data_IF_675427099790
#
_entry.id   IF_675427099790
#
_cell.length_a   1.000
_cell.length_b   1.000
_cell.length_c   1.000
_cell.angle_alpha   90.00
_cell.angle_beta   90.00
_cell.angle_gamma   90.00
#
_symmetry.space_group_name_H-M   'P 1'
#
loop_
_entity.id
_entity.type
_entity.pdbx_description
1 polymer ?
#
# COMPACT_ATOMS: atom_id res chain seq x y z
N UNK A 1 -1.05 31.57 -8.60
CA UNK A 1 -0.29 32.70 -7.32
C UNK A 1 0.22 31.35 -6.34
N UNK A 2 1.23 31.42 -5.98
CA UNK A 2 2.17 30.48 -4.99
C UNK A 2 1.52 30.95 -3.72
N UNK A 3 1.15 29.62 -3.02
CA UNK A 3 0.59 29.90 -1.58
C UNK A 3 1.71 30.60 -1.08
N UNK A 4 1.76 31.61 0.07
CA UNK A 4 2.77 32.33 0.87
C UNK A 4 3.55 31.27 1.80
N UNK A 5 4.81 31.03 1.41
CA UNK A 5 5.73 29.99 2.01
C UNK A 5 5.04 30.09 3.95
N UNK A 6 4.17 30.72 4.48
CA UNK A 6 3.80 30.68 5.75
C UNK A 6 3.03 29.81 5.59
N UNK A 7 1.58 29.44 4.68
CA UNK A 7 0.78 28.42 5.23
C UNK A 7 2.14 27.12 4.80
N UNK A 8 3.05 27.05 3.91
CA UNK A 8 3.63 25.49 4.17
C UNK A 8 4.25 25.54 5.41
N UNK A 9 5.25 26.22 5.94
CA UNK A 9 5.91 26.16 7.56
C UNK A 9 4.35 25.84 8.61
N UNK A 10 2.88 26.06 8.18
CA UNK A 10 2.16 25.47 9.86
C UNK A 10 1.73 24.63 9.33
N UNK A 11 1.84 23.81 7.79
CA UNK A 11 1.57 22.60 7.72
C UNK A 11 1.89 21.32 8.32
N UNK A 12 2.91 21.94 9.37
CA UNK A 12 3.34 20.61 10.17
C UNK A 12 3.10 20.97 11.64
N UNK A 13 2.52 19.62 11.97
CA UNK A 13 1.48 19.00 13.10
C UNK A 13 0.50 19.73 13.75
N UNK A 14 0.25 21.28 13.25
CA UNK A 14 -0.56 21.58 14.19
C UNK A 14 -1.95 22.67 13.10
N UNK A 15 -2.38 21.65 11.90
CA UNK A 15 -3.29 21.77 11.15
C UNK A 15 -3.47 20.90 9.96
N UNK A 16 -4.83 20.65 9.42
CA UNK A 16 -4.89 19.97 8.71
C UNK A 16 -5.05 19.69 7.57
N UNK A 17 -3.72 20.49 7.10
CA UNK A 17 -3.79 20.92 5.65
C UNK A 17 -3.35 19.77 4.72
N UNK A 18 -3.83 19.54 3.54
CA UNK A 18 -3.09 18.42 2.96
C UNK A 18 -3.39 18.74 1.31
N UNK A 19 -2.48 18.74 0.42
CA UNK A 19 -2.91 18.70 -0.94
C UNK A 19 -3.26 18.28 -1.84
N UNK A 20 -4.11 17.15 -1.47
CA UNK A 20 -4.36 15.86 -2.00
C UNK A 20 -6.08 16.15 -2.42
N UNK A 21 -6.83 17.48 -1.71
CA UNK A 21 -8.17 17.11 -2.72
C UNK A 21 -8.26 18.71 -3.81
N UNK A 22 -6.60 19.39 -3.85
CA UNK A 22 -6.54 20.23 -5.18
C UNK A 22 -6.06 19.54 -5.97
N UNK A 23 -5.41 18.18 -6.25
CA UNK A 23 -4.61 17.76 -7.22
C UNK A 23 -5.05 16.22 -7.50
N UNK A 24 -5.30 15.43 -6.61
CA UNK A 24 -5.43 14.01 -6.50
C UNK A 24 -7.13 13.72 -6.70
N UNK A 25 -6.99 12.65 -7.16
CA UNK A 25 -8.55 11.78 -7.09
C UNK A 25 -7.39 10.27 -7.64
N UNK A 26 -8.51 9.03 -6.48
CA UNK A 26 -7.88 7.91 -6.38
C UNK A 26 -9.29 6.89 -6.75
N UNK A 27 -9.73 5.97 -7.46
CA UNK A 27 -10.28 5.43 -7.72
C UNK A 27 -10.35 3.81 -7.20
N UNK A 28 -11.01 3.77 -6.09
CA UNK A 28 -11.00 2.28 -5.29
C UNK A 28 -11.42 1.06 -6.22
N UNK A 29 -11.27 -0.06 -6.26
CA UNK A 29 -11.93 -0.90 -6.69
C UNK A 29 -13.20 -1.45 -6.86
N UNK A 30 -13.85 -0.72 -5.92
CA UNK A 30 -15.57 -0.76 -6.09
C UNK A 30 -16.14 -0.04 -7.04
N UNK A 31 -15.25 0.99 -7.72
CA UNK A 31 -15.52 2.21 -8.17
C UNK A 31 -15.97 3.36 -7.26
N UNK A 32 -15.94 3.21 -6.06
CA UNK A 32 -15.56 4.52 -5.31
C UNK A 32 -14.97 5.38 -5.25
N UNK A 33 -15.12 7.02 -5.26
CA UNK A 33 -14.50 7.99 -6.10
C UNK A 33 -13.98 8.01 -3.98
N UNK A 34 -12.59 8.78 -4.60
CA UNK A 34 -11.51 9.26 -2.91
C UNK A 34 -10.66 10.31 -3.31
N UNK A 35 -10.45 11.27 -2.68
CA UNK A 35 -9.66 12.21 -2.58
C UNK A 35 -8.10 11.54 -2.74
N UNK A 36 -7.76 10.59 -2.16
CA UNK A 36 -6.33 10.18 -1.71
C UNK A 36 -6.94 9.03 -1.54
N UNK A 37 -5.13 7.88 -1.75
CA UNK A 37 -5.54 6.62 -1.26
C UNK A 37 -6.14 5.96 0.18
N UNK A 38 -5.69 7.36 1.11
CA UNK A 38 -6.34 6.77 2.81
C UNK A 38 -7.86 7.60 2.71
N UNK A 39 -8.15 8.29 2.02
CA UNK A 39 -9.48 9.13 2.01
C UNK A 39 -10.72 7.49 2.06
N UNK A 40 -11.87 7.41 2.87
CA UNK A 40 -12.58 6.44 3.25
C UNK A 40 -13.93 6.93 1.53
N UNK A 41 -13.82 7.83 0.94
CA UNK A 41 -14.47 8.27 -0.27
C UNK A 41 -15.66 9.13 -0.09
N UNK A 42 -16.04 9.88 -1.38
CA UNK A 42 -17.17 10.17 -1.21
C UNK A 42 -18.66 9.69 -1.81
N UNK A 43 -19.85 10.11 -2.03
CA UNK A 43 -21.04 9.23 -2.58
C UNK A 43 -20.85 9.31 -4.47
N UNK A 44 -19.78 9.14 -4.69
CA UNK A 44 -19.95 8.83 -6.18
C UNK A 44 -18.90 7.79 -6.53
N UNK A 45 -19.75 7.17 -7.91
CA UNK A 45 -19.00 6.24 -8.60
C UNK A 45 -18.79 6.16 -9.52
N UNK A 46 -16.85 5.78 -10.24
CA UNK A 46 -16.81 5.89 -11.50
C UNK A 46 -17.53 5.56 -12.50
N UNK A 47 -18.24 4.48 -12.31
CA UNK A 47 -19.00 3.96 -13.15
C UNK A 47 -19.97 4.97 -13.84
N UNK A 48 -19.90 5.88 -12.61
CA UNK A 48 -21.57 6.30 -13.36
C UNK A 48 -21.22 8.11 -13.62
N UNK A 49 -20.23 8.45 -13.09
CA UNK A 49 -19.75 9.71 -13.88
C UNK A 49 -18.10 9.68 -13.92
N UNK A 50 -17.43 10.95 -14.44
CA UNK A 50 -16.52 11.49 -15.11
C UNK A 50 -15.08 11.30 -14.08
N UNK A 51 -13.73 11.01 -13.95
CA UNK A 51 -13.15 11.38 -12.99
C UNK A 51 -13.06 13.48 -12.91
N UNK A 52 -13.29 14.34 -13.69
CA UNK A 52 -13.72 15.78 -13.68
C UNK A 52 -14.63 16.13 -13.42
N UNK A 53 -16.31 15.79 -13.38
CA UNK A 53 -17.05 15.55 -12.76
C UNK A 53 -16.94 15.33 -11.12
N UNK A 54 -16.26 14.18 -10.99
CA UNK A 54 -16.40 13.49 -9.35
C UNK A 54 -14.94 14.58 -8.77
N UNK A 55 -13.91 14.74 -9.36
CA UNK A 55 -13.26 16.10 -8.86
C UNK A 55 -13.92 17.66 -9.19
N UNK A 56 -14.78 17.97 -9.47
CA UNK A 56 -15.97 18.79 -9.54
C UNK A 56 -16.85 18.51 -8.34
N UNK A 57 -17.11 17.97 -7.50
CA UNK A 57 -18.24 17.41 -6.90
C UNK A 57 -18.06 18.50 -5.36
N UNK A 58 -19.27 18.66 -4.76
CA UNK A 58 -19.35 19.70 -4.01
C UNK A 58 -18.80 18.97 -2.25
N UNK A 59 -18.22 17.58 -2.55
CA UNK A 59 -17.81 16.74 -1.52
C UNK A 59 -16.18 17.61 -1.41
N UNK A 60 -15.52 17.52 -2.89
CA UNK A 60 -14.32 18.05 -3.20
C UNK A 60 -14.08 19.47 -2.37
N UNK A 61 -15.68 20.36 -2.79
CA UNK A 61 -15.56 21.74 -2.52
C UNK A 61 -15.01 21.78 -0.80
N UNK A 62 -16.22 20.95 -0.01
CA UNK A 62 -16.14 20.91 1.37
C UNK A 62 -14.88 20.50 2.03
N UNK A 63 -14.16 19.53 1.17
CA UNK A 63 -13.56 18.66 1.96
C UNK A 63 -12.08 20.31 1.83
N UNK A 64 -11.98 21.15 0.58
CA UNK A 64 -10.71 21.98 0.33
C UNK A 64 -10.89 23.47 1.55
N UNK A 65 -12.37 23.52 1.54
CA UNK A 65 -13.17 24.53 2.85
C UNK A 65 -12.37 24.21 4.31
N UNK A 66 -12.48 22.90 4.64
CA UNK A 66 -12.48 22.27 5.96
C UNK A 66 -10.94 22.29 6.33
N UNK A 67 -10.20 22.03 5.02
CA UNK A 67 -8.52 22.18 4.76
C UNK A 67 -8.57 23.29 5.82
N UNK A 68 -8.77 23.99 4.85
CA UNK A 68 -8.22 25.35 4.86
C UNK A 68 -8.70 26.17 6.15
N UNK A 69 -9.74 25.74 6.96
CA UNK A 69 -10.11 25.92 8.37
C UNK A 69 -9.61 25.23 8.91
N UNK A 70 -9.02 24.23 9.13
CA UNK A 70 -7.98 23.42 10.29
C UNK A 70 -8.98 22.60 10.36
N UNK A 71 -9.82 22.10 9.84
CA UNK A 71 -10.84 21.03 10.33
C UNK A 71 -10.56 19.89 9.56
N UNK A 72 -10.42 18.22 10.35
CA UNK A 72 -10.21 17.54 9.84
C UNK A 72 -11.36 16.89 8.44
N UNK A 73 -11.60 16.74 7.20
CA UNK A 73 -12.67 16.52 6.02
C UNK A 73 -13.02 15.46 6.88
N UNK A 74 -14.45 15.23 6.46
CA UNK A 74 -15.36 13.83 6.46
C UNK A 74 -14.19 12.76 5.53
N UNK A 75 -14.00 11.33 6.49
CA UNK A 75 -13.12 10.46 5.75
C UNK A 75 -12.00 10.39 5.26
N UNK A 76 -11.23 11.65 6.72
CA UNK A 76 -9.86 11.47 6.52
C UNK A 76 -9.44 11.21 7.94
N UNK A 77 -9.98 10.34 8.74
CA UNK A 77 -10.19 9.92 9.38
C UNK A 77 -8.62 8.82 10.18
N UNK A 78 -8.49 8.43 8.61
CA UNK A 78 -7.06 7.83 8.68
C UNK A 78 -6.09 7.94 8.85
N UNK A 79 -5.65 9.16 8.05
CA UNK A 79 -4.75 10.15 8.45
C UNK A 79 -4.55 10.79 9.98
N UNK A 80 -5.78 10.80 10.39
CA UNK A 80 -5.85 12.00 11.62
C UNK A 80 -5.21 10.79 13.09
N UNK A 81 -5.79 9.39 13.15
CA UNK A 81 -5.57 8.18 13.66
C UNK A 81 -3.96 8.17 13.28
N UNK A 82 -3.41 8.13 12.23
CA UNK A 82 -1.69 8.01 12.18
C UNK A 82 -1.38 8.98 12.74
N UNK A 83 -1.42 10.13 12.57
CA UNK A 83 -0.51 11.21 13.16
C UNK A 83 -0.71 10.94 14.71
N UNK A 84 -1.74 10.43 15.51
CA UNK A 84 -1.98 10.98 16.39
C UNK A 84 -0.81 9.36 17.37
N UNK A 85 -1.06 8.74 16.55
CA UNK A 85 -0.36 7.12 16.99
C UNK A 85 1.34 7.55 16.84
N UNK A 86 1.56 8.15 15.47
CA UNK A 86 2.93 7.73 15.11
C UNK A 86 3.77 9.35 14.57
N UNK A 87 2.81 10.46 14.82
CA UNK A 87 3.42 11.46 14.51
C UNK A 87 3.69 12.20 12.55
N UNK A 88 3.19 10.50 11.96
CA UNK A 88 3.19 11.05 10.44
C UNK A 88 1.96 10.40 10.03
N UNK A 89 1.93 10.94 8.30
CA UNK A 89 0.57 10.12 7.84
C UNK A 89 0.89 10.20 6.15
N UNK A 90 -0.24 9.71 5.33
CA UNK A 90 0.46 10.49 3.97
C UNK A 90 -0.14 11.59 3.70
N UNK A 91 -0.80 12.11 4.64
CA UNK A 91 -0.95 13.59 4.28
C UNK A 91 0.53 14.40 4.83
N UNK A 92 0.99 14.30 5.78
CA UNK A 92 2.20 14.41 6.20
C UNK A 92 3.23 14.59 5.37
N UNK A 93 3.48 13.38 4.44
CA UNK A 93 4.33 12.82 3.25
C UNK A 93 4.19 13.42 1.85
N UNK A 94 3.01 13.89 1.82
CA UNK A 94 2.47 14.69 0.62
C UNK A 94 2.80 15.71 0.69
N UNK A 95 2.46 16.54 1.97
CA UNK A 95 2.77 18.11 2.58
C UNK A 95 4.15 18.64 2.61
N UNK A 96 4.89 17.38 2.97
CA UNK A 96 6.51 17.79 3.61
C UNK A 96 7.80 17.33 2.07
N UNK A 97 6.77 16.56 1.57
CA UNK A 97 8.24 15.50 0.41
C UNK A 97 7.71 16.50 -0.44
N UNK A 98 6.89 17.07 -0.62
CA UNK A 98 6.53 17.75 -1.91
C UNK A 98 7.33 18.89 -2.11
N UNK A 99 8.08 19.71 -0.71
CA UNK A 99 8.50 21.14 -0.99
C UNK A 99 9.96 21.00 -1.66
N UNK A 100 10.74 20.03 -2.19
CA UNK A 100 12.03 19.54 -2.08
C UNK A 100 12.07 19.70 -3.94
N UNK A 101 11.07 19.77 -4.68
CA UNK A 101 11.48 19.16 -6.29
C UNK A 101 10.68 19.76 -7.63
N UNK A 102 9.26 19.45 -6.99
CA UNK A 102 7.73 19.64 -7.73
C UNK A 102 6.72 20.51 -6.96
N UNK A 103 6.79 21.51 -7.09
CA UNK A 103 6.32 22.58 -6.52
C UNK A 103 4.28 22.04 -6.92
N UNK A 104 4.00 21.52 -6.58
CA UNK A 104 2.45 20.90 -6.83
C UNK A 104 1.50 22.33 -6.10
N UNK A 105 1.79 22.99 -6.90
CA UNK A 105 0.97 24.29 -6.51
C UNK A 105 -0.62 23.83 -6.40
N UNK A 106 -1.62 23.82 -5.43
CA UNK A 106 -2.54 23.85 -5.51
C UNK A 106 -3.51 25.03 -5.86
N UNK A 107 -3.78 24.28 -7.80
CA UNK A 107 -4.38 25.28 -7.83
C UNK A 107 -5.74 25.17 -7.41
N UNK A 108 -6.00 27.03 -6.59
CA UNK A 108 -7.51 27.27 -6.14
C UNK A 108 -8.87 27.08 -6.78
N UNK A 109 -9.29 25.91 -7.25
CA UNK A 109 -10.57 25.89 -7.32
C UNK A 109 -10.88 26.35 -8.98
N UNK A 110 -9.99 25.14 -9.89
CA UNK A 110 -9.81 25.20 -11.36
C UNK A 110 -10.30 23.88 -11.75
N UNK A 111 -11.75 23.32 -12.03
CA UNK A 111 -12.46 22.31 -12.14
C UNK A 111 -11.44 21.54 -13.06
N UNK A 112 -11.06 20.50 -13.26
CA UNK A 112 -10.36 20.03 -14.96
C UNK A 112 -8.58 19.44 -14.45
N UNK A 113 -7.50 20.01 -13.53
CA UNK A 113 -6.15 20.08 -12.77
C UNK A 113 -6.18 18.89 -12.12
N UNK A 114 -6.69 17.33 -12.56
CA UNK A 114 -6.38 16.30 -12.17
C UNK A 114 -4.81 16.39 -12.57
N UNK A 115 -3.69 16.35 -11.20
CA UNK A 115 -2.37 16.10 -11.49
C UNK A 115 -1.91 14.49 -11.22
N UNK A 116 -2.67 13.73 -9.88
CA UNK A 116 -2.09 12.25 -10.06
C UNK A 116 -3.38 11.93 -9.62
N UNK A 117 -4.09 11.20 -10.27
CA UNK A 117 -4.51 9.69 -10.74
C UNK A 117 -4.50 8.32 -10.28
N UNK A 118 -4.89 7.87 -9.22
CA UNK A 118 -4.89 6.61 -8.48
C UNK A 118 -6.15 5.67 -9.36
N UNK A 119 -5.68 4.33 -9.05
CA UNK A 119 -6.28 3.39 -10.27
C UNK A 119 -6.43 2.29 -9.51
N UNK A 120 -7.53 1.31 -8.47
CA UNK A 120 -7.43 0.46 -8.57
C UNK A 120 -8.70 -0.35 -9.17
N UNK A 121 -7.89 -0.87 -10.18
CA UNK A 121 -8.79 -1.19 -11.65
C UNK A 121 -10.00 -2.28 -10.60
N UNK A 122 -9.25 -3.44 -10.15
CA UNK A 122 -10.57 -4.71 -9.64
C UNK A 122 -9.51 -4.96 -8.37
N UNK A 123 -10.15 -5.67 -7.58
CA UNK A 123 -9.62 -6.91 -6.65
C UNK A 123 -8.93 -7.84 -6.99
N UNK A 124 -9.18 -8.19 -8.43
CA UNK A 124 -8.55 -9.63 -9.11
C UNK A 124 -7.21 -9.62 -9.03
N UNK A 125 -6.39 -10.87 -8.20
CA UNK A 125 -5.31 -10.99 -7.83
C UNK A 125 -4.75 -12.33 -7.79
N UNK A 126 -3.84 -12.52 -8.07
CA UNK A 126 -3.32 -14.27 -8.48
C UNK A 126 -2.73 -14.73 -7.25
N UNK A 127 -2.57 -13.73 -5.95
CA UNK A 127 -1.76 -13.68 -4.65
C UNK A 127 -3.01 -13.81 -3.38
N UNK A 128 -2.91 -14.62 -2.43
CA UNK A 128 -3.64 -14.08 -1.82
C UNK A 128 -2.61 -13.75 0.37
N UNK A 129 -2.15 -12.74 -0.22
CA UNK A 129 -0.80 -12.46 0.86
C UNK A 129 -1.33 -12.53 2.05
N UNK A 130 -0.46 -12.93 3.11
CA UNK A 130 -0.79 -14.03 4.61
C UNK A 130 -1.73 -12.20 5.21
N UNK A 131 -1.13 -11.00 4.92
CA UNK A 131 -1.32 -9.26 5.36
C UNK A 131 -2.48 -9.45 4.43
N UNK A 132 -3.34 -9.36 3.54
CA UNK A 132 -3.81 -9.22 2.73
C UNK A 132 -5.53 -9.42 2.98
N UNK A 133 -6.46 -9.04 2.31
CA UNK A 133 -8.03 -9.00 2.54
C UNK A 133 -9.04 -9.20 1.37
N UNK A 134 -10.33 -9.70 1.40
CA UNK A 134 -10.75 -10.04 0.35
C UNK A 134 -11.34 -8.42 -0.74
N UNK A 135 -10.86 -7.22 -0.02
CA UNK A 135 -11.34 -6.48 -0.38
C UNK A 135 -10.37 -5.76 -1.53
N UNK A 136 -8.38 -6.37 -1.54
CA UNK A 136 -8.10 -6.60 -2.28
C UNK A 136 -7.35 -7.63 -3.01
N UNK A 137 -7.89 -8.58 -2.39
CA UNK A 137 -7.74 -10.06 -3.55
C UNK A 137 -8.66 -10.86 -3.55
N UNK A 138 -9.04 -11.02 -5.07
CA UNK A 138 -10.33 -12.55 -4.84
C UNK A 138 -9.74 -14.16 -4.74
N UNK A 139 -8.75 -13.86 -4.45
CA UNK A 139 -7.61 -15.05 -3.79
C UNK A 139 -8.25 -15.34 -2.25
N UNK A 140 -8.46 -13.36 -1.35
CA UNK A 140 -8.74 -14.33 -0.16
C UNK A 140 -10.44 -14.92 0.21
N UNK A 141 -11.37 -14.57 -0.77
CA UNK A 141 -12.82 -15.08 -0.74
C UNK A 141 -12.96 -16.49 0.18
N UNK A 142 -12.45 -17.51 -0.47
CA UNK A 142 -12.14 -18.93 0.40
C UNK A 142 -11.78 -19.13 1.72
N UNK A 143 -10.61 -18.56 2.10
CA UNK A 143 -10.01 -18.18 3.34
C UNK A 143 -10.76 -17.04 4.19
N UNK A 144 -11.33 -15.89 3.70
CA UNK A 144 -12.34 -15.08 4.87
C UNK A 144 -13.99 -15.93 4.82
N UNK A 145 -14.68 -17.14 3.85
CA UNK A 145 -15.26 -17.19 4.21
C UNK A 145 -15.41 -18.52 5.35
N UNK A 146 -13.81 -19.11 5.43
CA UNK A 146 -13.82 -19.74 6.06
C UNK A 146 -13.98 -19.41 7.91
N UNK A 147 -13.18 -18.37 7.66
CA UNK A 147 -12.63 -17.41 8.89
C UNK A 147 -13.88 -17.02 9.01
N UNK A 148 -14.70 -16.25 8.62
CA UNK A 148 -16.34 -15.89 9.08
C UNK A 148 -16.99 -17.34 9.39
N UNK A 149 -16.90 -18.33 8.61
CA UNK A 149 -17.85 -19.28 9.95
C UNK A 149 -17.31 -19.57 11.09
N UNK A 150 -15.88 -19.83 11.32
CA UNK A 150 -15.21 -20.21 12.33
C UNK A 150 -15.30 -19.42 13.50
N UNK A 151 -15.22 -17.95 13.18
CA UNK A 151 -14.98 -16.78 14.23
C UNK A 151 -16.15 -15.98 14.21
N UNK A 152 -17.25 -15.92 13.62
CA UNK A 152 -18.37 -14.97 13.66
C UNK A 152 -18.02 -13.53 12.99
N UNK A 153 -19.13 -12.77 12.44
CA UNK A 153 -18.93 -11.77 12.23
C UNK A 153 -18.20 -10.75 12.84
N UNK A 154 -18.15 -10.57 14.38
CA UNK A 154 -18.04 -9.61 15.20
C UNK A 154 -16.19 -10.05 15.09
N UNK A 155 -15.45 -10.49 15.23
CA UNK A 155 -13.84 -11.23 15.35
C UNK A 155 -13.32 -11.23 13.70
N UNK A 156 -14.04 -11.31 12.80
CA UNK A 156 -13.33 -11.30 11.34
C UNK A 156 -13.98 -9.63 10.63
N UNK A 157 -12.47 -8.89 11.06
CA UNK A 157 -12.66 -7.62 10.18
C UNK A 157 -12.03 -7.85 9.11
N UNK A 158 -11.51 -9.36 8.56
CA UNK A 158 -11.41 -9.56 6.78
C UNK A 158 -13.09 -10.36 6.64
N UNK A 159 -14.26 -9.53 7.32
CA UNK A 159 -15.57 -10.29 7.24
C UNK A 159 -15.37 -10.62 5.56
N UNK A 160 -16.26 -12.06 5.50
CA UNK A 160 -17.20 -12.22 4.25
C UNK A 160 -18.39 -10.94 4.16
N UNK A 161 -18.88 -10.36 4.38
CA UNK A 161 -20.20 -9.20 4.35
C UNK A 161 -19.69 -8.59 3.50
N UNK A 162 -18.30 -8.00 2.67
CA UNK A 162 -17.42 -7.31 1.46
C UNK A 162 -17.24 -8.22 0.71
N UNK A 163 -16.81 -9.99 1.00
CA UNK A 163 -16.29 -10.62 0.05
C UNK A 163 -17.85 -11.09 -1.03
N UNK A 164 -18.37 -10.58 -1.75
CA UNK A 164 -19.17 -10.82 -3.08
C UNK A 164 -18.26 -12.45 -3.25
N UNK A 165 -19.06 -13.41 -3.56
CA UNK A 165 -18.25 -14.09 -4.69
C UNK A 165 -17.71 -13.94 -5.49
N UNK A 166 -17.89 -12.64 -6.02
CA UNK A 166 -17.63 -11.88 -7.55
C UNK A 166 -16.75 -10.81 -7.61
N UNK A 167 -15.56 -11.13 -8.19
CA UNK A 167 -14.96 -10.13 -8.61
C UNK A 167 -15.38 -8.90 -8.86
N UNK A 168 -15.58 -7.32 -8.31
CA UNK A 168 -15.84 -6.08 -8.48
C UNK A 168 -14.35 -5.66 -9.23
N UNK A 169 -15.01 -4.28 -10.45
CA UNK A 169 -13.84 -3.58 -10.89
C UNK A 169 -14.64 -1.77 -11.77
N UNK A 170 -13.87 -1.34 -11.69
CA UNK A 170 -14.28 -0.73 -12.61
C UNK A 170 -14.42 -0.93 -14.49
N UNK A 171 -15.09 -0.51 -15.23
CA UNK A 171 -15.65 -0.68 -16.55
C UNK A 171 -14.86 -0.49 -17.29
N UNK A 172 -14.55 -1.19 -18.63
CA UNK A 172 -13.09 -0.87 -19.52
C UNK A 172 -13.78 0.30 -20.38
N UNK A 173 -14.92 0.88 -20.43
CA UNK A 173 -15.00 2.08 -20.70
C UNK A 173 -14.82 3.06 -19.95
N UNK A 174 -14.38 2.89 -18.82
CA UNK A 174 -13.94 4.46 -18.11
C UNK A 174 -12.41 5.01 -18.95
N UNK A 175 -11.37 4.27 -19.39
CA UNK A 175 -10.59 4.05 -20.09
C UNK A 175 -10.79 5.74 -21.08
N UNK A 176 -11.75 5.05 -22.00
CA UNK A 176 -12.16 6.09 -23.21
C UNK A 176 -12.80 7.15 -22.75
N UNK A 177 -13.78 6.93 -21.63
CA UNK A 177 -14.40 8.63 -21.01
C UNK A 177 -13.73 9.38 -20.66
N UNK A 178 -12.21 8.96 -19.74
CA UNK A 178 -11.54 9.79 -19.15
C UNK A 178 -10.10 10.19 -19.79
N UNK A 179 -10.12 9.52 -21.10
CA UNK A 179 -8.94 9.79 -21.65
C UNK A 179 -8.31 10.46 -21.90
N UNK A 180 -9.17 12.00 -22.30
CA UNK A 180 -8.69 13.30 -22.18
C UNK A 180 -7.94 13.58 -20.54
N UNK A 181 -8.66 13.41 -19.37
CA UNK A 181 -7.87 13.74 -18.35
C UNK A 181 -6.79 12.85 -17.91
N UNK A 182 -6.53 11.58 -18.16
CA UNK A 182 -5.66 10.88 -18.36
C UNK A 182 -4.16 11.39 -18.72
N UNK A 183 -4.61 11.63 -19.65
CA UNK A 183 -3.33 11.64 -20.92
C UNK A 183 -2.89 13.21 -19.90
N UNK A 184 -3.79 14.69 -19.61
CA UNK A 184 -3.11 15.76 -18.55
C UNK A 184 -2.57 15.32 -17.36
N UNK A 185 -3.11 14.52 -17.10
CA UNK A 185 -1.85 13.94 -15.52
C UNK A 185 -1.03 13.82 -15.78
N UNK A 186 0.20 14.57 -14.84
CA UNK A 186 1.15 14.17 -13.98
C UNK A 186 1.92 12.83 -13.92
N UNK A 187 1.01 12.16 -13.01
CA UNK A 187 1.14 11.01 -12.98
C UNK A 187 -0.56 10.40 -12.61
N UNK A 188 -0.21 8.34 -13.26
CA UNK A 188 -0.89 7.95 -12.66
C UNK A 188 -0.31 6.94 -11.97
N UNK A 189 -1.13 6.34 -11.06
CA UNK A 189 -0.78 5.14 -10.11
C UNK A 189 -2.10 3.96 -10.56
N UNK A 190 -1.55 3.08 -11.03
CA UNK A 190 -2.24 1.84 -10.62
C UNK A 190 -2.02 0.75 -10.01
N UNK A 191 -2.80 0.70 -9.18
CA UNK A 191 -2.78 -0.61 -7.73
C UNK A 191 -3.85 -1.45 -7.83
N UNK A 192 -4.38 -2.04 -6.91
CA UNK A 192 -5.55 -2.68 -6.35
C UNK A 192 -5.52 -3.70 -5.96
N UNK A 193 -6.09 -4.83 -6.94
CA UNK A 193 -5.33 -6.65 -7.00
C UNK A 193 -4.26 -6.69 -7.48
N UNK A 194 -4.13 -7.33 -8.51
CA UNK A 194 -2.78 -7.30 -9.60
C UNK A 194 -2.91 -6.47 -10.62
N UNK A 195 -2.25 -5.48 -11.05
CA UNK A 195 -2.38 -4.78 -12.53
C UNK A 195 -2.10 -5.85 -13.32
N UNK A 196 -0.96 -6.57 -13.42
CA UNK A 196 -1.05 -7.33 -14.84
C UNK A 196 -1.86 -8.57 -14.68
N UNK A 197 -2.82 -8.69 -14.16
CA UNK A 197 -3.87 -9.99 -14.40
C UNK A 197 -4.87 -8.97 -14.82
N UNK A 198 -4.81 -7.77 -14.32
CA UNK A 198 -6.11 -6.99 -14.77
C UNK A 198 -6.61 -6.76 -16.00
N UNK A 199 -7.81 -6.90 -17.33
CA UNK A 199 -7.56 -7.01 -18.77
C UNK A 199 -7.30 -4.65 -18.41
N UNK A 200 -8.05 -4.27 -17.82
CA UNK A 200 -8.31 -2.88 -18.00
C UNK A 200 -7.15 -1.76 -17.82
N UNK A 201 -5.92 -2.76 -16.60
CA UNK A 201 -4.97 -1.94 -16.52
C UNK A 201 -4.01 -2.35 -17.97
N UNK A 202 -4.01 -3.29 -19.11
CA UNK A 202 -3.47 -3.63 -19.80
C UNK A 202 -3.88 -2.47 -21.05
N UNK A 203 -5.36 -2.22 -21.02
CA UNK A 203 -5.70 -1.39 -22.37
C UNK A 203 -5.73 0.21 -21.76
N UNK A 204 -5.45 0.64 -20.21
CA UNK A 204 -5.25 1.79 -19.91
C UNK A 204 -3.47 1.85 -20.71
N UNK A 205 -2.64 0.83 -20.77
CA UNK A 205 -1.09 0.95 -21.01
C UNK A 205 -0.99 1.03 -22.60
N UNK A 206 -2.34 0.31 -23.46
CA UNK A 206 -1.79 0.42 -24.98
C UNK A 206 -2.64 1.75 -24.99
N UNK A 207 -3.74 2.51 -24.37
CA UNK A 207 -4.10 3.55 -24.55
C UNK A 207 -3.16 4.87 -24.66
N UNK A 208 -1.91 4.82 -23.39
CA UNK A 208 -0.93 6.00 -23.06
C UNK A 208 -0.36 5.96 -24.31
N UNK A 209 0.30 4.71 -24.78
CA UNK A 209 1.55 4.21 -25.63
C UNK A 209 0.71 5.14 -26.60
N UNK A 210 -0.49 4.68 -27.84
CA UNK A 210 -0.99 5.17 -28.63
C UNK A 210 -1.21 6.61 -28.55
N UNK A 211 -1.18 7.28 -27.64
CA UNK A 211 -1.18 8.68 -27.24
C UNK A 211 0.12 9.49 -26.79
N UNK A 212 1.29 8.54 -26.89
CA UNK A 212 2.38 8.88 -26.25
C UNK A 212 2.59 9.82 -24.85
N UNK A 213 1.72 9.18 -24.06
CA UNK A 213 1.88 9.97 -22.35
C UNK A 213 2.74 10.30 -22.18
N UNK A 214 2.94 11.94 -21.74
CA UNK A 214 4.29 12.42 -21.26
C UNK A 214 4.68 12.24 -19.65
N UNK A 215 3.19 11.83 -18.76
CA UNK A 215 3.34 11.61 -17.34
C UNK A 215 3.88 10.53 -17.10
N UNK A 216 4.89 10.30 -15.26
CA UNK A 216 4.82 9.19 -14.96
C UNK A 216 3.34 8.07 -14.74
N UNK A 217 3.88 6.97 -15.14
CA UNK A 217 3.13 5.97 -14.55
C UNK A 217 3.90 4.76 -13.66
N UNK A 218 3.00 5.08 -12.43
CA UNK A 218 3.43 4.13 -11.10
C UNK A 218 2.50 3.50 -11.16
N UNK A 219 3.25 2.01 -10.97
CA UNK A 219 3.00 0.45 -11.13
C UNK A 219 3.00 -0.31 -9.84
N UNK A 220 1.99 -0.25 -8.88
CA UNK A 220 2.05 -0.95 -7.95
C UNK A 220 1.83 -2.67 -8.01
N UNK A 221 2.50 -3.57 -7.97
CA UNK A 221 2.38 -4.82 -8.35
C UNK A 221 3.47 -5.76 -7.61
N UNK A 222 3.00 -6.65 -7.15
CA UNK A 222 3.54 -8.36 -7.09
C UNK A 222 4.60 -8.86 -7.78
N UNK A 223 4.94 -8.46 -9.06
CA UNK A 223 6.03 -8.62 -9.82
C UNK A 223 5.87 -10.13 -10.27
N UNK A 224 4.43 -11.16 -9.68
CA UNK A 224 4.72 -12.03 -10.61
C UNK A 224 4.40 -12.44 -11.74
N UNK A 225 3.83 -11.90 -12.04
CA UNK A 225 3.13 -11.56 -13.70
C UNK A 225 3.78 -10.60 -14.85
N UNK A 226 4.96 -10.14 -14.41
CA UNK A 226 5.90 -9.88 -14.97
C UNK A 226 6.39 -10.29 -16.31
N UNK A 227 5.53 -9.95 -17.52
CA UNK A 227 6.52 -10.96 -18.73
C UNK A 227 7.25 -9.79 -19.96
N UNK A 228 8.34 -10.29 -20.65
CA UNK A 228 9.24 -10.01 -21.27
C UNK A 228 8.64 -8.86 -22.07
N UNK A 229 7.59 -9.57 -23.04
CA UNK A 229 6.49 -8.66 -23.93
C UNK A 229 6.02 -7.63 -23.44
N UNK A 230 5.28 -7.82 -22.26
CA UNK A 230 4.56 -6.02 -21.28
C UNK A 230 5.85 -5.27 -21.37
N UNK A 231 7.36 -6.05 -20.60
CA UNK A 231 8.06 -4.77 -20.00
C UNK A 231 8.65 -4.36 -21.25
N UNK A 232 8.84 -4.97 -22.76
CA UNK A 232 9.00 -4.09 -23.24
C UNK A 232 8.07 -3.09 -24.17
N UNK A 233 6.73 -2.72 -24.18
CA UNK A 233 5.81 -1.50 -24.21
C UNK A 233 6.43 -1.31 -23.63
N UNK A 234 6.31 -1.45 -22.16
CA UNK A 234 6.41 -0.20 -20.80
C UNK A 234 7.30 0.53 -21.27
N UNK A 235 8.67 0.03 -21.69
CA UNK A 235 9.85 1.10 -22.42
C UNK A 235 9.46 2.52 -23.34
N UNK A 236 8.48 2.36 -23.81
CA UNK A 236 7.83 3.80 -24.51
C UNK A 236 7.03 4.67 -23.46
N UNK A 237 6.77 4.12 -21.90
CA UNK A 237 6.51 5.07 -20.99
C UNK A 237 7.26 5.26 -20.40
N UNK A 238 7.18 6.51 -18.99
CA UNK A 238 8.19 6.79 -17.70
C UNK A 238 7.32 6.33 -16.69
N UNK A 239 8.28 4.89 -16.74
CA UNK A 239 7.49 4.04 -15.61
C UNK A 239 8.13 3.88 -14.33
N UNK A 240 7.50 3.50 -13.41
CA UNK A 240 8.14 3.46 -12.35
C UNK A 240 7.38 2.51 -11.23
N UNK A 241 8.10 1.18 -10.94
CA UNK A 241 7.57 0.35 -10.12
C UNK A 241 7.53 0.76 -8.81
N UNK A 242 6.52 0.58 -8.04
CA UNK A 242 6.21 -0.25 -6.60
C UNK A 242 6.05 -1.63 -6.17
N UNK A 243 7.15 -2.17 -6.30
CA UNK A 243 7.04 -3.69 -5.79
C UNK A 243 6.99 -4.03 -4.24
N UNK A 244 5.62 -4.77 -4.56
CA UNK A 244 5.33 -5.09 -2.56
C UNK A 244 5.81 -6.60 -2.44
N UNK A 245 6.66 -6.23 -1.49
CA UNK A 245 7.02 -7.39 -0.92
C UNK A 245 7.42 -7.45 0.59
N UNK A 246 7.14 -8.51 1.59
CA UNK A 246 6.66 -8.53 2.59
C UNK A 246 7.52 -10.02 3.55
N UNK A 247 8.72 -10.41 3.35
CA UNK A 247 9.68 -11.07 2.75
C UNK A 247 10.23 -11.33 2.31
N UNK A 248 11.80 -11.98 2.69
CA UNK A 248 12.82 -12.36 1.61
C UNK A 248 13.00 -13.73 2.21
N UNK A 249 13.98 -15.09 0.66
CA UNK A 249 14.51 -15.89 1.21
C UNK A 249 12.85 -16.94 1.69
N UNK A 250 13.24 -17.87 2.58
CA UNK A 250 12.06 -18.95 2.90
C UNK A 250 10.97 -18.33 3.59
N UNK A 251 10.91 -16.65 4.18
CA UNK A 251 10.03 -16.53 4.44
C UNK A 251 8.55 -16.02 3.45
N UNK A 252 9.02 -15.67 2.05
CA UNK A 252 8.40 -15.12 1.13
C UNK A 252 7.12 -15.73 0.75
N UNK A 253 7.09 -17.42 0.29
CA UNK A 253 6.03 -18.08 0.04
C UNK A 253 5.13 -17.80 1.49
N UNK A 254 5.45 -18.09 2.30
CA UNK A 254 4.44 -18.06 3.40
C UNK A 254 3.80 -16.69 3.04
N UNK A 255 4.52 -15.37 3.64
CA UNK A 255 4.09 -14.13 3.15
C UNK A 255 2.89 -13.66 2.14
N UNK A 256 3.59 -14.28 0.76
CA UNK A 256 2.74 -13.84 0.08
C UNK A 256 2.73 -15.51 -1.16
N UNK A 257 1.58 -16.13 -0.50
CA UNK A 257 1.20 -17.34 -0.98
C UNK A 257 0.51 -17.35 -2.27
N UNK A 258 0.78 -18.14 -3.49
CA UNK A 258 -0.21 -17.88 -4.67
C UNK A 258 -1.33 -19.19 -4.34
N UNK A 259 -2.18 -18.92 -5.81
CA UNK A 259 -3.28 -19.96 -5.60
C UNK A 259 -3.48 -21.07 -7.04
N UNK A 260 -2.62 -22.00 -6.79
CA UNK A 260 -1.88 -22.99 -5.42
C UNK A 260 -0.95 -22.26 -4.63
N UNK A 261 -0.66 -22.51 -3.97
CA UNK A 261 0.31 -22.38 -3.07
C UNK A 261 1.40 -23.01 -3.61
N UNK A 262 2.81 -22.36 -3.35
CA UNK A 262 4.33 -22.46 -3.79
C UNK A 262 4.15 -22.14 -5.20
N UNK A 263 3.51 -22.10 -6.08
CA UNK A 263 3.69 -21.55 -7.65
C UNK A 263 4.97 -20.68 -7.98
N UNK A 264 5.17 -20.01 -6.97
CA UNK A 264 6.24 -18.52 -7.38
C UNK A 264 7.26 -18.68 -5.93
N UNK A 265 8.79 -19.30 -6.49
CA UNK A 265 9.83 -19.23 -5.54
C UNK A 265 10.17 -17.86 -5.44
N UNK A 266 10.90 -17.69 -3.98
CA UNK A 266 11.80 -16.27 -3.73
C UNK A 266 12.81 -16.49 -5.03
N UNK A 267 13.55 -17.06 -5.48
CA UNK A 267 14.81 -16.96 -6.43
C UNK A 267 14.21 -16.84 -7.75
N UNK A 268 13.15 -16.87 -7.97
CA UNK A 268 12.42 -16.52 -9.67
C UNK A 268 11.79 -15.07 -9.08
N UNK A 269 11.36 -14.75 -7.90
CA UNK A 269 10.94 -13.27 -8.09
C UNK A 269 11.80 -12.52 -7.75
N UNK A 270 12.65 -12.91 -6.79
CA UNK A 270 14.30 -12.13 -6.24
C UNK A 270 15.08 -12.13 -7.77
N UNK A 271 14.98 -12.77 -8.93
CA UNK A 271 15.89 -12.47 -10.34
C UNK A 271 14.69 -11.47 -10.84
N UNK A 272 13.48 -11.14 -10.94
CA UNK A 272 12.95 -10.82 -11.91
C UNK A 272 12.39 -9.51 -11.16
N UNK A 273 12.57 -9.23 -9.85
CA UNK A 273 12.96 -7.52 -9.69
C UNK A 273 14.91 -7.15 -9.82
N UNK A 274 15.44 -7.78 -9.77
CA UNK A 274 16.73 -7.17 -10.09
C UNK A 274 17.00 -7.34 -11.92
N UNK A 275 16.33 -7.84 -12.38
CA UNK A 275 15.94 -7.50 -13.59
C UNK A 275 15.65 -6.40 -14.12
N UNK A 276 13.95 -5.89 -13.79
CA UNK A 276 13.34 -4.69 -13.77
C UNK A 276 14.40 -3.50 -13.31
N UNK A 277 15.17 -3.50 -12.08
CA UNK A 277 16.26 -2.59 -11.69
C UNK A 277 16.70 -1.67 -12.48
N UNK A 278 17.32 -2.95 -13.32
CA UNK A 278 18.19 -2.43 -14.54
C UNK A 278 17.72 -1.33 -15.68
N UNK A 279 16.14 -1.53 -15.90
CA UNK A 279 16.02 -0.56 -17.59
C UNK A 279 14.41 0.02 -16.70
N UNK A 280 14.13 0.02 -15.06
CA UNK A 280 13.06 0.78 -14.92
C UNK A 280 13.14 1.38 -13.73
N UNK A 281 12.47 2.33 -12.82
CA UNK A 281 12.33 3.08 -11.85
C UNK A 281 12.07 1.99 -11.15
N UNK A 282 12.41 1.56 -9.58
CA UNK A 282 12.17 0.98 -9.01
C UNK A 282 11.78 1.47 -7.26
N UNK A 283 10.52 1.16 -6.34
CA UNK A 283 10.66 1.55 -5.21
C UNK A 283 10.06 -0.17 -4.45
N UNK A 284 10.87 -0.88 -3.78
CA UNK A 284 10.37 -1.95 -2.88
C UNK A 284 9.44 -1.51 -1.74
N UNK A 285 8.43 -2.01 -1.60
CA UNK A 285 7.10 -1.76 -0.97
C UNK A 285 7.50 -2.81 0.23
N UNK A 286 7.58 -2.15 1.86
CA UNK A 286 7.78 -3.33 2.74
C UNK A 286 6.48 -3.12 4.04
N UNK A 287 5.86 -4.21 4.12
CA UNK A 287 5.00 -3.80 5.42
C UNK A 287 5.41 -4.58 6.51
N UNK A 288 6.05 -4.20 7.14
CA UNK A 288 6.56 -5.27 8.87
C UNK A 288 5.08 -5.30 9.71
N UNK A 289 5.47 -6.36 10.23
CA UNK A 289 3.82 -6.77 10.96
C UNK A 289 4.81 -7.88 11.81
N UNK A 290 4.40 -8.81 12.78
CA UNK A 290 3.98 -9.84 13.44
C UNK A 290 4.80 -10.96 12.86
N UNK A 291 4.17 -11.24 11.80
CA UNK A 291 4.96 -12.37 11.21
C UNK A 291 6.32 -12.04 10.56
N UNK A 292 6.99 -10.93 9.81
CA UNK A 292 8.39 -10.72 9.42
C UNK A 292 9.17 -9.82 10.44
N UNK A 293 8.68 -9.86 11.39
CA UNK A 293 9.78 -9.14 12.45
C UNK A 293 11.11 -9.68 12.33
N UNK A 294 11.11 -11.33 12.67
CA UNK A 294 12.64 -11.46 12.45
C UNK A 294 13.40 -11.15 11.51
N UNK A 295 12.45 -11.14 10.09
CA UNK A 295 13.24 -11.48 8.95
C UNK A 295 13.78 -9.93 8.29
N UNK A 296 13.38 -8.60 9.20
CA UNK A 296 13.57 -7.74 9.03
C UNK A 296 14.90 -6.97 8.91
N UNK A 297 16.13 -7.60 9.61
CA UNK A 297 17.40 -7.19 9.18
C UNK A 297 17.81 -8.04 7.88
N UNK A 298 17.42 -9.14 7.47
CA UNK A 298 17.79 -9.46 6.67
C UNK A 298 17.07 -9.17 5.20
N UNK A 299 16.20 -8.47 5.21
CA UNK A 299 15.25 -8.03 4.38
C UNK A 299 15.78 -6.51 4.04
N UNK A 300 16.44 -5.94 5.41
CA UNK A 300 17.35 -4.08 4.96
C UNK A 300 18.50 -5.06 4.64
N UNK A 301 19.24 -6.01 4.49
CA UNK A 301 20.27 -6.52 4.20
C UNK A 301 20.21 -6.66 2.26
N UNK A 302 19.01 -7.51 2.47
CA UNK A 302 18.77 -8.00 0.53
C UNK A 302 18.57 -6.67 -0.01
N UNK A 303 17.74 -5.60 0.60
CA UNK A 303 17.84 -4.61 0.03
C UNK A 303 18.89 -4.00 -0.23
N UNK A 304 19.77 -3.45 1.08
CA UNK A 304 21.25 -2.86 0.72
C UNK A 304 21.97 -3.80 -0.29
N UNK A 305 22.15 -4.97 -0.79
CA UNK A 305 23.15 -5.51 -1.14
C UNK A 305 22.77 -5.64 -2.82
N UNK A 306 21.36 -5.99 -3.27
CA UNK A 306 20.55 -6.32 -4.36
C UNK A 306 20.22 -5.16 -5.33
N UNK A 307 19.85 -4.18 -4.45
CA UNK A 307 18.93 -2.98 -5.06
C UNK A 307 19.76 -1.74 -5.09
N UNK A 308 20.65 -1.75 -4.29
CA UNK A 308 21.12 -0.17 -3.67
C UNK A 308 22.32 -0.14 -4.37
N UNK A 309 23.42 -0.98 -3.41
CA UNK A 309 24.61 -1.15 -4.44
C UNK A 309 24.73 -1.20 -6.00
N UNK A 310 24.27 -2.28 -6.61
CA UNK A 310 23.95 -1.96 -7.68
C UNK A 310 23.51 -0.80 -8.55
N UNK A 311 22.83 -0.17 -8.26
CA UNK A 311 22.35 1.01 -8.44
C UNK A 311 22.80 2.46 -8.01
N UNK A 312 24.27 1.97 -8.00
CA UNK A 312 25.09 3.35 -7.51
C UNK A 312 24.84 3.78 -6.36
N UNK A 313 24.30 3.33 -5.23
CA UNK A 313 24.71 3.57 -3.55
C UNK A 313 24.38 4.98 -2.50
N UNK A 314 24.05 5.66 -3.49
CA UNK A 314 23.91 6.61 -2.59
C UNK A 314 22.21 7.50 -2.32
N UNK A 315 21.95 7.75 -1.54
CA UNK A 315 20.79 7.79 -0.27
C UNK A 315 19.14 7.37 -0.69
N UNK A 316 19.36 5.96 -1.22
CA UNK A 316 18.47 5.31 -1.70
C UNK A 316 16.82 5.66 -1.31
N UNK A 317 17.10 5.19 0.00
CA UNK A 317 16.08 4.87 1.18
C UNK A 317 15.16 6.29 0.62
N UNK A 318 15.70 7.52 0.35
CA UNK A 318 15.29 8.76 -0.57
C UNK A 318 14.34 8.29 -1.25
N UNK A 319 13.08 7.61 -1.57
CA UNK A 319 12.64 6.80 -2.84
C UNK A 319 12.40 5.72 -2.99
N UNK A 320 13.30 4.85 -3.06
CA UNK A 320 13.45 3.92 -3.22
C UNK A 320 12.93 2.95 -2.22
N UNK A 321 12.65 2.88 -1.31
CA UNK A 321 12.08 1.98 -0.09
C UNK A 321 10.85 2.86 0.42
N UNK A 322 9.88 1.72 0.56
CA UNK A 322 9.02 2.27 1.11
C UNK A 322 8.25 1.24 2.46
N UNK A 323 8.02 2.00 3.61
CA UNK A 323 7.74 0.74 5.15
C UNK A 323 6.72 1.40 5.54
N UNK A 324 5.71 0.72 5.33
CA UNK A 324 5.07 1.18 6.83
C UNK A 324 4.53 0.10 7.36
N UNK A 325 4.79 0.03 8.88
CA UNK A 325 4.26 -1.01 9.74
C UNK A 325 3.00 -1.08 10.13
N UNK A 326 2.24 -2.31 9.91
CA UNK A 326 0.74 -2.77 10.21
C UNK A 326 0.24 -1.92 11.21
N UNK A 327 -0.39 -1.27 11.06
CA UNK A 327 -1.23 -0.39 11.99
C UNK A 327 -2.97 -1.22 12.32
N UNK A 328 -3.48 -1.82 10.97
CA UNK A 328 -4.33 -2.37 11.12
C UNK A 328 -4.42 -3.69 10.36
N UNK A 329 -5.35 -4.94 10.19
CA UNK A 329 -5.46 -5.23 11.94
C UNK A 329 -5.04 -5.15 12.88
N UNK A 330 -4.87 -4.76 14.23
CA UNK A 330 -4.28 -4.61 15.33
C UNK A 330 -3.20 -5.74 15.99
N UNK A 331 -4.32 -6.90 15.73
CA UNK A 331 -3.81 -8.57 16.09
C UNK A 331 -2.40 -8.72 15.00
N UNK A 332 -2.20 -8.06 13.82
CA UNK A 332 -0.66 -8.26 13.02
C UNK A 332 0.48 -7.49 13.31
N UNK A 333 -0.02 -6.30 14.29
CA UNK A 333 0.94 -5.10 14.43
C UNK A 333 2.80 -5.82 15.41
N UNK A 334 3.94 -5.50 14.92
CA UNK A 334 4.72 -6.04 15.83
C UNK A 334 4.37 -5.58 17.36
N UNK A 335 3.69 -4.15 18.20
CA UNK A 335 3.80 -4.12 19.25
C UNK A 335 2.99 -5.68 19.91
N UNK A 336 1.88 -6.24 19.58
CA UNK A 336 1.98 -7.76 19.59
C UNK A 336 2.44 -8.76 20.42
N UNK A 337 3.72 -8.54 19.54
CA UNK A 337 4.74 -9.92 19.63
C UNK A 337 5.19 -9.96 20.84
N UNK A 338 5.33 -11.51 21.26
CA UNK A 338 5.50 -11.39 22.69
C UNK A 338 7.25 -12.09 22.66
N UNK A 339 8.21 -11.69 22.13
CA UNK A 339 9.46 -11.75 22.73
C UNK A 339 9.65 -10.56 22.41
N UNK A 340 9.97 -9.68 24.34
CA UNK A 340 9.58 -7.98 23.98
C UNK A 340 11.66 -7.98 23.64
N UNK A 341 12.30 -9.24 24.44
CA UNK A 341 13.66 -8.98 24.65
C UNK A 341 14.25 -8.58 22.91
N UNK A 342 13.67 -9.44 21.65
CA UNK A 342 14.19 -9.25 20.36
C UNK A 342 13.53 -8.36 19.90
N UNK A 343 12.31 -7.64 20.55
CA UNK A 343 11.58 -6.44 20.16
C UNK A 343 12.41 -4.88 20.29
N UNK A 344 13.08 -4.62 21.22
CA UNK A 344 14.09 -4.06 21.89
C UNK A 344 15.61 -4.19 21.26
N UNK A 345 15.69 -5.28 21.35
CA UNK A 345 17.24 -5.49 20.27
C UNK A 345 17.22 -5.22 18.69
N UNK A 346 15.77 -5.70 18.34
CA UNK A 346 15.89 -4.74 16.89
C UNK A 346 15.54 -3.54 16.72
N UNK A 347 14.59 -2.62 17.73
CA UNK A 347 15.47 -1.35 18.08
C UNK A 347 16.04 -0.45 17.88
N UNK A 348 17.01 -1.13 19.13
CA UNK A 348 18.24 -0.54 18.92
C UNK A 348 19.06 -0.70 18.07
N UNK A 349 19.28 -1.74 17.26
CA UNK A 349 19.59 -1.83 16.28
C UNK A 349 19.22 -1.13 14.91
N UNK A 350 17.67 -0.72 14.75
CA UNK A 350 17.41 0.34 13.89
C UNK A 350 17.98 1.21 13.85
N UNK A 351 17.61 2.17 15.51
CA UNK A 351 18.33 3.23 15.96
C UNK A 351 19.91 3.68 16.05
N UNK A 352 20.66 2.65 15.94
CA UNK A 352 21.94 2.37 15.64
C UNK A 352 22.45 3.11 14.24
N UNK A 353 21.52 2.76 12.96
CA UNK A 353 21.72 3.44 12.14
C UNK A 353 21.84 4.72 11.68
N UNK A 354 22.27 5.17 10.76
CA UNK A 354 22.47 6.60 10.26
C UNK A 354 21.17 7.48 9.93
N UNK A 355 20.29 6.04 9.18
CA UNK A 355 19.11 6.02 8.90
C UNK A 355 18.06 5.68 9.52
N UNK A 356 18.31 5.74 10.83
CA UNK A 356 17.44 4.82 11.85
C UNK A 356 16.22 5.85 11.72
N UNK A 357 15.84 7.14 11.76
CA UNK A 357 14.45 7.54 11.07
C UNK A 357 13.49 7.37 10.47
N UNK A 358 14.18 6.48 9.55
CA UNK A 358 13.57 5.64 8.75
C UNK A 358 12.59 5.23 8.89
N UNK A 359 12.72 4.11 9.48
CA UNK A 359 12.54 2.96 10.79
C UNK A 359 11.79 3.69 12.13
N UNK A 360 11.38 4.72 12.17
CA UNK A 360 10.53 5.06 13.39
C UNK A 360 9.49 4.35 13.67
N UNK A 361 8.41 4.32 12.51
CA UNK A 361 7.33 3.34 12.86
C UNK A 361 7.73 1.85 13.52
N UNK A 362 8.35 1.56 13.19
CA UNK A 362 8.89 0.07 13.17
C UNK A 362 9.06 0.19 14.95
N UNK A 363 10.55 0.54 15.44
CA UNK A 363 11.14 1.52 16.33
C UNK A 363 10.14 1.60 17.60
N UNK A 364 8.98 2.45 17.30
CA UNK A 364 7.78 2.14 17.97
C UNK A 364 7.50 1.35 18.63
N UNK A 365 6.92 0.60 17.50
CA UNK A 365 5.89 -0.55 17.72
C UNK A 365 6.65 -1.98 18.39
N UNK A 366 8.16 -1.75 18.40
CA UNK A 366 9.08 -2.39 18.89
C UNK A 366 8.87 -1.65 20.72
N UNK A 367 9.12 -0.69 21.00
CA UNK A 367 9.15 -0.06 22.24
C UNK A 367 7.94 0.12 22.87
N UNK A 368 6.78 -0.41 22.18
CA UNK A 368 5.55 -0.17 23.06
C UNK A 368 5.74 -1.51 24.10
N UNK A 369 5.39 -1.34 25.20
CA UNK A 369 4.87 -2.64 26.30
C UNK A 369 3.72 -2.45 25.54
N UNK A 370 3.28 -4.28 25.87
CA UNK A 370 2.43 -5.52 25.99
C UNK A 370 1.65 -5.23 27.08
N UNK A 371 0.20 -4.45 26.41
CA UNK A 371 -0.78 -4.17 27.68
C UNK A 371 -1.68 -5.65 27.29
N UNK A 372 -2.55 -5.34 28.37
CA UNK A 372 -3.78 -6.89 28.06
C UNK A 372 -4.47 -7.11 27.44
N UNK A 373 -4.97 -5.67 26.00
CA UNK A 373 -4.83 -5.71 24.73
C UNK A 373 -4.11 -6.39 23.74
N UNK A 374 -2.88 -6.78 23.73
CA UNK A 374 -1.63 -7.19 22.98
C UNK A 374 -1.72 -8.31 23.07
N UNK A 375 -1.87 -8.95 24.91
CA UNK A 375 -1.89 -10.14 24.72
C UNK A 375 -3.04 -11.05 24.51
N UNK A 376 -4.23 -10.31 24.14
CA UNK A 376 -5.31 -11.25 23.60
C UNK A 376 -5.33 -10.50 22.15
N UNK A 377 -4.89 -10.22 21.55
CA UNK A 377 -4.82 -9.50 19.91
C UNK A 377 -3.61 -10.80 19.59
N UNK A 378 -2.56 -11.18 20.51
CA UNK A 378 -1.54 -12.38 20.17
C UNK A 378 -2.25 -13.52 20.39
N UNK A 379 -3.15 -13.73 21.31
CA UNK A 379 -4.09 -15.43 21.03
C UNK A 379 -4.79 -15.14 19.77
N UNK A 380 -5.45 -13.92 19.51
CA UNK A 380 -6.37 -14.04 18.33
C UNK A 380 -5.32 -14.66 17.26
N UNK A 381 -4.34 -13.87 17.27
CA UNK A 381 -3.21 -14.16 16.24
C UNK A 381 -3.24 -15.59 15.86
N UNK A 382 -2.49 -16.31 16.77
CA UNK A 382 -2.60 -17.99 17.32
C UNK A 382 -3.90 -18.17 16.75
N UNK A 383 -5.09 -17.96 17.16
CA UNK A 383 -6.49 -18.75 16.66
C UNK A 383 -6.50 -18.64 14.99
N UNK A 384 -6.24 -17.36 14.51
CA UNK A 384 -6.38 -16.88 13.23
C UNK A 384 -5.90 -17.43 12.30
N UNK A 385 -4.26 -17.97 12.58
CA UNK A 385 -3.27 -18.00 12.14
C UNK A 385 -3.38 -19.85 11.73
N UNK A 386 -4.11 -20.49 13.07
CA UNK A 386 -3.83 -22.06 12.94
C UNK A 386 -5.17 -22.76 11.85
N UNK A 387 -6.00 -21.52 12.05
CA UNK A 387 -7.52 -21.68 11.43
C UNK A 387 -6.70 -21.52 9.61
N UNK A 388 -6.23 -20.61 9.34
CA UNK A 388 -5.48 -20.24 7.99
C UNK A 388 -4.75 -21.61 7.74
N UNK A 389 -3.54 -21.70 8.85
CA UNK A 389 -2.40 -22.65 8.05
C UNK A 389 -3.27 -24.12 8.21
N UNK A 390 -3.98 -24.03 8.47
CA UNK A 390 -4.98 -26.00 8.56
C UNK A 390 -5.33 -25.31 7.03
N UNK A 391 -6.26 -24.56 6.71
CA UNK A 391 -7.07 -24.49 5.71
C UNK A 391 -5.85 -24.53 4.53
N UNK A 392 -5.16 -23.65 4.43
CA UNK A 392 -4.23 -23.42 3.50
C UNK A 392 -2.49 -24.35 3.40
N UNK A 393 -3.01 -25.86 4.41
CA UNK A 393 -2.21 -26.62 4.29
C UNK A 393 -1.08 -26.64 4.34
N UNK A 394 -0.27 -25.53 5.33
CA UNK A 394 0.87 -25.17 5.69
C UNK A 394 1.25 -24.93 7.09
N UNK A 395 2.30 -24.38 7.73
CA UNK A 395 2.67 -23.91 9.38
C UNK A 395 3.55 -22.45 9.34
N UNK A 396 2.97 -21.41 10.49
CA UNK A 396 3.74 -20.26 10.30
C UNK A 396 5.22 -21.18 11.38
N UNK A 397 5.29 -22.03 11.84
CA UNK A 397 6.37 -22.29 13.07
C UNK A 397 7.29 -22.79 11.93
N UNK A 398 7.18 -23.99 10.35
CA UNK A 398 8.02 -24.06 9.58
C UNK A 398 8.52 -22.69 9.19
N UNK A 399 7.87 -21.57 9.06
CA UNK A 399 8.76 -20.24 8.56
C UNK A 399 9.37 -19.35 9.32
N UNK A 400 8.53 -19.71 10.56
CA UNK A 400 9.13 -18.39 11.70
C UNK A 400 9.14 -19.35 13.21
N UNK A 401 10.24 -20.25 13.10
CA UNK A 401 10.23 -21.30 14.16
C UNK A 401 10.42 -20.78 15.44
N UNK A 402 10.76 -19.41 15.72
CA UNK A 402 11.04 -18.62 16.42
C UNK A 402 9.88 -18.31 17.79
N UNK A 403 8.78 -18.28 17.31
CA UNK A 403 7.22 -18.09 17.44
C UNK A 403 7.11 -19.77 18.20
N UNK A 404 7.62 -20.80 17.80
CA UNK A 404 7.13 -22.19 18.75
C UNK A 404 6.86 -22.04 19.96
N UNK A 405 8.25 -21.57 20.97
CA UNK A 405 8.12 -21.00 22.14
C UNK A 405 7.17 -19.81 22.74
N UNK A 406 6.36 -19.33 21.98
CA UNK A 406 5.04 -18.46 22.02
C UNK A 406 3.91 -19.03 21.99
N UNK A 407 3.65 -19.84 21.03
CA UNK A 407 2.37 -20.55 20.25
C UNK A 407 1.90 -21.10 21.25
N UNK A 408 0.51 -20.41 21.35
CA UNK A 408 -1.16 -20.72 22.11
C UNK A 408 -1.51 -21.72 20.95
N UNK A 409 -1.95 -22.65 21.36
CA UNK A 409 -2.57 -23.73 20.61
C UNK A 409 -3.89 -23.57 20.60
N UNK A 410 -4.64 -23.25 19.96
CA UNK A 410 -5.87 -22.82 19.97
C UNK A 410 -7.08 -24.86 19.51
#
# INVERSE_FOLDING_TARGET
MSLPNKLIKKATSENTYCTSPWNEIHIHATGKVRMCCQHEGIDKNINDVTLSEAFGDIEYHNARREVMSGIWPIGCSQCEKSEEHSGTSMRYVNTTKTNNQETWHPTFGIPGLIQRIGIDFSNACNLRCTICDPNKSTGWYKDAKMLHNALGEKESWRAYNHASSNSYGIQIDFVDKNLTTLLKAKQIECGGGEPFYIPQFTYLVEKLIEHNYQGRLKIITNATLLKPKMLKKLKDLNVDFIVSMDGTGHLYPYMRPSTPFGKYTWEEIEQKIINITKEFGITISFTPNIINIYNIPQYIEWVQEKIVKPNNGIDWWKGKFFNEAVTSPEYLRIAVHPDEDYKHRLADMLEARSDGNYFSDIIMQCRKPRTDKEIDDWKFFCKTTDLLDKHRKTSIIKYVPELEKYWIKS
#
